data_IF_218609245766
#
_entry.id   IF_218609245766
#
_cell.length_a   1.000
_cell.length_b   1.000
_cell.length_c   1.000
_cell.angle_alpha   90.00
_cell.angle_beta   90.00
_cell.angle_gamma   90.00
#
_symmetry.space_group_name_H-M   'P 1'
#
loop_
_entity.id
_entity.type
_entity.pdbx_description
1 polymer ?
#
# COMPACT_ATOMS: atom_id res chain seq x y z
N UNK A 1 19.96 1.53 8.31
CA UNK A 1 19.61 3.11 8.79
C UNK A 1 21.07 4.06 8.16
N UNK A 2 21.11 4.70 6.98
CA UNK A 2 21.89 5.68 6.46
C UNK A 2 21.98 6.76 6.72
N UNK A 3 22.67 7.41 7.61
CA UNK A 3 22.91 8.61 8.30
C UNK A 3 23.68 9.18 8.31
N UNK A 4 23.86 10.53 7.67
CA UNK A 4 25.51 11.39 8.37
C UNK A 4 25.61 11.43 9.56
N UNK A 5 24.63 11.72 10.36
CA UNK A 5 24.41 12.13 12.09
C UNK A 5 24.60 10.71 12.71
N UNK A 6 24.35 9.33 12.13
CA UNK A 6 25.26 8.37 12.72
C UNK A 6 26.48 7.59 11.69
N UNK A 7 27.04 8.75 11.63
CA UNK A 7 28.47 8.26 11.06
C UNK A 7 28.53 6.68 9.74
N UNK A 8 27.34 6.46 9.09
CA UNK A 8 26.87 5.25 8.20
C UNK A 8 26.23 6.24 7.02
N UNK A 9 26.45 6.92 6.57
CA UNK A 9 26.27 8.31 5.03
C UNK A 9 27.40 8.64 5.10
N UNK A 10 27.83 9.59 3.74
CA UNK A 10 28.35 10.69 3.64
C UNK A 10 27.79 11.67 4.38
N UNK A 11 28.23 13.13 4.70
CA UNK A 11 28.01 14.11 4.42
C UNK A 11 29.52 15.11 5.09
N UNK A 12 28.83 16.51 5.11
CA UNK A 12 29.61 17.11 6.09
C UNK A 12 30.08 17.15 7.18
N UNK A 13 31.31 17.97 8.13
CA UNK A 13 31.98 17.69 9.22
C UNK A 13 30.53 18.46 10.18
N UNK A 14 29.69 19.10 10.02
CA UNK A 14 28.78 19.79 10.91
C UNK A 14 27.62 18.81 11.26
N UNK A 15 27.08 17.96 9.47
CA UNK A 15 26.24 16.80 9.87
C UNK A 15 26.46 15.50 10.49
N UNK A 16 27.55 15.28 10.97
CA UNK A 16 28.47 13.80 11.81
C UNK A 16 28.05 13.97 13.04
N UNK A 17 28.16 13.08 13.64
CA UNK A 17 27.61 13.00 15.55
C UNK A 17 28.77 13.79 15.96
N UNK A 18 28.30 14.71 17.14
CA UNK A 18 29.04 15.71 17.41
C UNK A 18 28.54 15.13 19.21
N UNK A 19 29.34 14.85 19.98
CA UNK A 19 29.05 14.28 21.20
C UNK A 19 28.50 15.18 22.28
N UNK A 20 29.08 16.54 21.73
CA UNK A 20 28.51 17.76 22.46
C UNK A 20 27.08 18.32 21.77
N UNK A 21 26.57 18.20 20.58
CA UNK A 21 25.59 18.82 20.09
C UNK A 21 24.51 18.25 19.72
N UNK A 22 24.85 16.40 19.54
CA UNK A 22 23.82 15.62 18.73
C UNK A 22 22.99 15.18 19.92
N UNK A 23 21.96 14.96 19.18
CA UNK A 23 21.22 13.86 19.95
C UNK A 23 20.16 12.83 19.64
N UNK A 24 19.54 11.61 20.51
CA UNK A 24 18.85 10.72 19.60
C UNK A 24 17.37 11.19 18.96
N UNK A 25 16.73 12.00 19.78
CA UNK A 25 15.69 13.14 18.88
C UNK A 25 15.86 13.60 17.36
N UNK A 26 17.30 14.06 17.32
CA UNK A 26 17.73 14.67 15.81
C UNK A 26 18.06 13.22 14.96
N UNK A 27 18.58 12.38 15.59
CA UNK A 27 18.32 11.04 14.88
C UNK A 27 16.83 10.67 14.42
N UNK A 28 15.72 10.67 15.09
CA UNK A 28 14.35 10.62 15.25
C UNK A 28 14.28 11.41 14.35
N UNK A 29 14.08 12.84 14.27
CA UNK A 29 14.15 13.62 13.14
C UNK A 29 14.41 13.32 11.52
N UNK A 30 16.13 13.13 11.92
CA UNK A 30 16.94 12.58 10.54
C UNK A 30 15.83 11.71 9.56
N UNK A 31 15.63 10.51 9.86
CA UNK A 31 15.04 9.27 9.90
C UNK A 31 13.73 10.05 8.94
N UNK A 32 12.54 10.89 9.72
CA UNK A 32 11.68 11.22 9.24
C UNK A 32 11.47 11.73 8.30
N UNK A 33 12.75 12.86 7.89
CA UNK A 33 13.41 13.72 6.98
C UNK A 33 13.84 13.28 5.84
N UNK A 34 15.14 12.85 5.93
CA UNK A 34 15.49 12.12 4.79
C UNK A 34 15.26 10.87 4.60
N UNK A 35 14.92 9.95 4.94
CA UNK A 35 14.53 8.52 4.82
C UNK A 35 13.04 8.65 4.29
N UNK A 36 12.30 8.56 5.42
CA UNK A 36 11.06 8.56 5.19
C UNK A 36 10.43 9.38 3.96
N UNK A 37 10.71 9.43 3.16
CA UNK A 37 10.50 11.02 2.30
C UNK A 37 9.66 10.79 0.70
N UNK A 38 8.76 11.57 -0.27
CA UNK A 38 8.70 11.41 -0.90
C UNK A 38 9.04 10.98 -2.02
N UNK A 39 9.16 10.40 -3.01
CA UNK A 39 10.22 9.65 -4.43
C UNK A 39 11.63 9.31 -3.72
N UNK A 40 11.44 7.95 -2.53
CA UNK A 40 12.52 7.23 -2.26
C UNK A 40 14.07 6.95 -2.94
N UNK A 41 13.73 6.94 -4.61
CA UNK A 41 14.37 6.52 -5.36
C UNK A 41 15.61 7.27 -5.66
N UNK A 42 15.26 9.10 -5.29
CA UNK A 42 16.37 9.26 -5.61
C UNK A 42 16.86 9.80 -4.75
N UNK A 43 16.79 8.95 -3.25
CA UNK A 43 17.76 9.16 -2.45
C UNK A 43 18.94 8.22 -2.47
N UNK A 44 19.05 7.66 -3.74
CA UNK A 44 20.45 7.19 -4.46
C UNK A 44 21.38 7.89 -4.85
N UNK A 45 22.65 8.22 -4.22
CA UNK A 45 23.44 9.15 -5.10
C UNK A 45 23.54 8.79 -6.41
N UNK A 46 23.73 9.89 -7.46
CA UNK A 46 23.61 10.49 -8.39
C UNK A 46 22.34 10.15 -8.89
N UNK A 47 21.59 9.40 -8.51
CA UNK A 47 19.72 9.50 -9.19
C UNK A 47 19.17 10.29 -9.73
N UNK A 48 19.65 12.05 -8.64
CA UNK A 48 18.68 13.33 -8.73
C UNK A 48 19.28 13.78 -10.11
N UNK A 49 20.12 13.46 -11.07
CA UNK A 49 20.10 13.92 -12.30
C UNK A 49 19.26 13.30 -12.86
N UNK A 50 18.47 12.56 -12.72
CA UNK A 50 17.74 12.15 -13.90
C UNK A 50 15.94 12.65 -12.83
N UNK A 51 16.02 13.57 -12.02
CA UNK A 51 14.94 13.95 -11.67
C UNK A 51 14.04 14.29 -12.81
N UNK A 52 12.73 15.09 -12.95
CA UNK A 52 11.82 15.53 -13.96
C UNK A 52 12.61 15.25 -15.09
N UNK A 53 13.02 13.58 -15.53
CA UNK A 53 13.24 13.30 -16.74
C UNK A 53 11.88 12.27 -16.77
N UNK A 54 11.21 12.05 -18.15
CA UNK A 54 10.44 11.22 -18.10
C UNK A 54 11.12 9.20 -17.94
N UNK A 55 12.60 9.54 -17.82
CA UNK A 55 12.77 8.20 -17.54
C UNK A 55 12.81 7.97 -15.73
N UNK A 56 13.86 9.49 -15.10
CA UNK A 56 13.62 9.11 -13.86
C UNK A 56 12.26 9.21 -13.14
N UNK A 57 11.28 9.29 -13.55
CA UNK A 57 10.03 9.57 -13.42
C UNK A 57 9.28 7.84 -13.38
N UNK A 58 9.92 7.63 -13.69
CA UNK A 58 9.18 5.91 -14.66
C UNK A 58 10.00 5.05 -13.69
N UNK A 59 10.90 5.81 -13.23
CA UNK A 59 11.99 4.71 -12.30
C UNK A 59 11.42 4.64 -10.94
N UNK A 60 10.95 6.20 -10.56
CA UNK A 60 10.57 6.62 -9.48
C UNK A 60 9.60 5.91 -8.98
N UNK A 61 8.47 5.96 -9.94
CA UNK A 61 6.85 5.47 -9.74
C UNK A 61 7.23 3.84 -9.64
N UNK A 62 7.85 2.97 -10.44
CA UNK A 62 8.55 2.00 -10.50
C UNK A 62 8.53 1.56 -8.73
N UNK A 63 9.86 2.23 -8.28
CA UNK A 63 10.43 1.78 -7.14
C UNK A 63 8.71 2.73 -6.05
N UNK A 64 8.27 3.68 -6.04
CA UNK A 64 7.29 3.71 -5.15
C UNK A 64 5.97 2.55 -5.07
N UNK A 65 5.90 1.96 -6.44
CA UNK A 65 5.00 1.17 -6.38
C UNK A 65 6.07 -0.44 -5.45
N UNK A 66 6.92 -0.09 -5.75
CA UNK A 66 7.02 -1.56 -4.88
C UNK A 66 7.30 -1.35 -2.82
N UNK A 67 7.69 -0.05 -2.65
CA UNK A 67 7.63 0.52 -1.10
C UNK A 67 6.08 0.48 -0.88
N UNK A 68 5.24 0.62 -1.84
CA UNK A 68 3.78 1.10 -1.16
C UNK A 68 3.52 -0.48 -0.52
N UNK A 69 3.42 -1.18 -1.75
CA UNK A 69 3.12 -3.11 -1.46
C UNK A 69 3.74 -3.45 -0.36
N UNK A 70 4.99 -3.15 0.12
CA UNK A 70 5.87 -3.49 1.04
C UNK A 70 5.36 -2.94 2.63
N UNK A 71 4.88 -1.27 2.27
CA UNK A 71 4.80 -1.05 3.64
C UNK A 71 2.93 -1.45 3.68
N UNK A 72 2.28 -1.52 3.22
CA UNK A 72 1.15 -2.29 3.67
C UNK A 72 1.42 -3.79 3.96
N UNK A 73 1.92 -4.57 3.11
CA UNK A 73 2.34 -5.76 4.53
C UNK A 73 3.23 -5.98 5.77
N UNK A 74 4.22 -5.27 5.41
CA UNK A 74 4.88 -5.47 6.44
C UNK A 74 5.17 -4.70 7.97
N UNK A 75 4.70 -3.16 7.11
CA UNK A 75 4.55 -1.94 8.14
C UNK A 75 3.12 -1.91 8.77
N UNK A 76 2.02 -2.48 8.22
CA UNK A 76 0.72 -2.52 8.41
C UNK A 76 0.49 -3.72 8.65
N UNK A 77 0.18 -4.44 8.41
CA UNK A 77 -0.26 -6.31 7.83
C UNK A 77 -0.01 -6.51 9.21
N UNK A 78 1.39 -7.21 9.06
CA UNK A 78 2.26 -7.94 10.18
C UNK A 78 2.74 -7.29 11.37
N UNK A 79 2.65 -5.75 11.22
CA UNK A 79 2.20 -5.00 12.39
C UNK A 79 1.21 -5.28 13.62
N UNK A 80 0.21 -5.32 12.61
CA UNK A 80 -1.13 -5.98 13.16
C UNK A 80 -1.31 -7.12 14.03
N UNK A 81 -0.47 -8.63 13.02
CA UNK A 81 -0.99 -9.39 13.50
C UNK A 81 0.15 -10.13 14.18
N UNK A 82 1.75 -9.16 14.19
CA UNK A 82 2.85 -9.63 15.40
C UNK A 82 2.95 -8.38 15.86
N UNK A 83 2.59 -7.50 16.56
CA UNK A 83 3.03 -6.48 17.27
C UNK A 83 3.95 -6.81 18.07
N UNK A 84 5.33 -6.31 18.53
CA UNK A 84 5.94 -5.71 19.42
C UNK A 84 5.64 -5.38 20.44
N UNK A 85 5.92 -6.21 22.16
CA UNK A 85 5.34 -6.01 22.99
C UNK A 85 5.62 -4.65 23.25
N UNK A 86 6.44 -3.60 22.78
CA UNK A 86 7.21 -2.49 23.32
C UNK A 86 5.75 -1.76 22.80
N UNK A 87 5.03 -1.72 21.68
CA UNK A 87 4.46 -1.01 21.06
C UNK A 87 3.14 -1.54 20.96
N UNK A 88 2.55 -2.66 20.99
CA UNK A 88 1.26 -3.32 21.47
C UNK A 88 0.43 -2.03 21.05
N UNK A 89 0.02 -1.48 22.40
CA UNK A 89 -1.04 -0.63 22.83
C UNK A 89 -0.66 0.62 21.54
N UNK A 90 0.37 0.93 21.09
CA UNK A 90 0.71 2.02 20.08
C UNK A 90 0.18 1.74 18.59
N UNK A 91 0.29 0.55 18.18
CA UNK A 91 -0.27 -0.12 17.21
C UNK A 91 -1.51 -0.06 16.78
N UNK A 92 -2.17 -1.31 17.98
CA UNK A 92 -3.67 -0.93 18.16
C UNK A 92 -4.35 0.12 17.96
N UNK A 93 -4.45 0.98 18.87
CA UNK A 93 -4.39 2.28 18.60
C UNK A 93 -4.70 3.67 17.47
N UNK A 94 -3.62 3.14 16.87
CA UNK A 94 -3.05 3.83 15.74
C UNK A 94 -3.47 3.10 14.45
N UNK A 95 -4.12 2.05 14.13
CA UNK A 95 -4.81 1.37 13.07
C UNK A 95 -6.03 1.58 13.15
N UNK A 96 -6.63 1.75 14.47
CA UNK A 96 -7.63 1.58 14.68
C UNK A 96 -8.61 2.95 14.78
N UNK A 97 -8.28 3.39 15.20
CA UNK A 97 -8.16 5.32 14.48
C UNK A 97 -8.59 5.84 13.20
N UNK A 98 -7.03 5.18 12.88
CA UNK A 98 -6.70 5.53 11.41
C UNK A 98 -7.26 4.81 10.08
N UNK A 99 -8.47 3.90 11.27
CA UNK A 99 -8.53 2.81 9.65
C UNK A 99 -9.32 2.95 8.44
N UNK A 100 -10.16 4.12 8.41
CA UNK A 100 -10.89 4.68 7.42
C UNK A 100 -9.66 5.26 6.24
N UNK A 101 -9.41 6.50 6.97
CA UNK A 101 -7.76 6.50 6.19
C UNK A 101 -7.06 6.01 5.73
N UNK A 102 -6.38 4.91 6.29
CA UNK A 102 -5.52 4.18 5.72
C UNK A 102 -6.32 3.07 4.46
N UNK A 103 -8.13 2.96 4.38
CA UNK A 103 -8.59 1.79 3.88
C UNK A 103 -8.39 3.03 2.22
N UNK A 104 -8.79 4.11 2.60
CA UNK A 104 -9.14 4.98 1.79
C UNK A 104 -7.66 5.55 0.81
N UNK A 105 -6.19 5.63 1.33
CA UNK A 105 -5.22 5.73 0.89
C UNK A 105 -4.42 4.09 -0.21
N UNK A 106 -5.03 2.98 0.55
CA UNK A 106 -4.96 2.13 -0.37
C UNK A 106 -5.29 1.91 -1.31
N UNK A 107 -6.62 1.99 -1.28
CA UNK A 107 -6.97 2.39 -2.86
C UNK A 107 -7.08 3.14 -3.48
N UNK A 108 -6.17 4.75 -3.09
CA UNK A 108 -5.83 5.69 -4.18
C UNK A 108 -4.45 5.16 -4.53
N UNK A 109 -3.84 4.21 -3.49
CA UNK A 109 -2.53 4.28 -4.06
C UNK A 109 -3.06 2.63 -5.04
N UNK A 110 -3.92 1.95 -5.03
CA UNK A 110 -3.66 1.14 -5.95
C UNK A 110 -4.23 1.37 -7.17
N UNK A 111 -5.47 2.33 -7.57
CA UNK A 111 -5.82 3.14 -8.33
C UNK A 111 -4.59 4.03 -9.33
N UNK A 112 -3.67 4.70 -8.85
CA UNK A 112 -2.88 5.31 -9.05
C UNK A 112 -1.59 4.38 -9.34
N UNK A 113 -1.22 3.24 -9.26
CA UNK A 113 -0.40 2.10 -10.21
C UNK A 113 -1.10 1.93 -11.00
N UNK A 114 -2.61 1.04 -10.76
CA UNK A 114 -3.25 0.98 -12.26
C UNK A 114 -3.43 1.59 -13.62
N UNK A 115 -3.28 2.75 -12.92
CA UNK A 115 -3.28 3.70 -14.48
C UNK A 115 -1.92 3.38 -15.69
N UNK A 116 -0.90 2.64 -14.58
CA UNK A 116 0.56 2.57 -15.64
C UNK A 116 0.53 0.82 -15.96
N UNK A 117 -0.65 0.57 -15.68
CA UNK A 117 -0.37 -1.28 -16.27
C UNK A 117 -0.53 -1.44 -17.52
N UNK A 118 -1.03 -0.42 -18.08
CA UNK A 118 -0.68 -0.65 -19.56
C UNK A 118 0.61 -0.25 -20.50
N UNK A 119 1.24 0.83 -19.89
CA UNK A 119 2.82 1.31 -19.77
C UNK A 119 3.68 0.16 -20.45
N UNK A 120 4.05 0.13 -22.29
CA UNK A 120 4.84 -0.56 -22.72
C UNK A 120 6.14 -0.97 -22.01
N UNK A 121 6.82 -0.10 -20.94
CA UNK A 121 8.03 -0.50 -20.26
C UNK A 121 8.26 -1.19 -19.46
N UNK A 122 6.67 -0.41 -18.34
CA UNK A 122 7.23 -0.60 -16.97
C UNK A 122 5.83 -1.57 -16.63
N UNK A 123 5.08 -1.67 -17.50
CA UNK A 123 3.31 -2.15 -17.61
C UNK A 123 3.10 -3.24 -16.64
N UNK A 124 4.40 -4.48 -16.98
CA UNK A 124 4.36 -5.91 -16.04
C UNK A 124 4.81 -5.88 -14.78
N UNK A 125 5.83 -4.59 -14.52
CA UNK A 125 6.07 -4.63 -12.75
C UNK A 125 4.84 -3.68 -12.25
N UNK A 126 4.46 -2.82 -13.06
CA UNK A 126 3.42 -2.30 -12.22
C UNK A 126 2.17 -2.64 -12.12
N UNK A 127 1.77 -3.88 -12.76
CA UNK A 127 0.78 -4.97 -12.67
C UNK A 127 1.24 -5.81 -11.69
N UNK A 128 2.00 -5.84 -11.39
CA UNK A 128 2.73 -7.11 -10.24
C UNK A 128 2.86 -6.42 -8.78
N UNK A 129 2.89 -5.22 -9.13
CA UNK A 129 2.94 -4.12 -7.61
C UNK A 129 1.31 -3.87 -7.53
N UNK A 130 0.72 -4.00 -8.12
CA UNK A 130 -0.86 -3.30 -7.99
C UNK A 130 -1.42 -4.97 -7.90
N UNK A 131 -1.40 -5.79 -8.35
CA UNK A 131 -1.76 -7.24 -7.52
C UNK A 131 -1.01 -7.88 -6.30
N UNK A 132 0.27 -6.96 -5.95
CA UNK A 132 0.06 -7.43 -4.41
C UNK A 132 -0.42 -6.77 -3.86
N UNK A 133 -0.08 -5.11 -4.02
CA UNK A 133 -1.08 -4.45 -2.75
C UNK A 133 -2.65 -4.66 -2.64
N UNK A 134 -3.46 -5.05 -3.67
CA UNK A 134 -4.75 -5.28 -3.47
C UNK A 134 -4.49 -6.86 -2.66
N UNK A 135 -3.79 -7.82 -2.70
CA UNK A 135 -4.50 -8.87 -1.90
C UNK A 135 -3.56 -8.46 -0.60
N UNK A 136 -2.56 -7.55 -0.09
CA UNK A 136 -2.50 -7.38 0.95
C UNK A 136 -3.86 -6.04 1.61
N UNK A 137 -3.73 -5.50 0.57
CA UNK A 137 -4.85 -4.47 1.08
C UNK A 137 -6.66 -5.24 1.91
N UNK A 138 -6.74 -6.31 0.94
CA UNK A 138 -8.09 -7.37 1.31
C UNK A 138 -7.63 -7.86 2.51
N UNK A 139 -6.35 -8.03 3.15
CA UNK A 139 -5.74 -9.15 4.79
C UNK A 139 -6.11 -7.72 5.47
N UNK A 140 -5.59 -6.60 5.06
CA UNK A 140 -5.28 -5.32 6.14
C UNK A 140 -6.67 -5.44 6.37
N UNK A 141 -7.50 -5.16 5.41
CA UNK A 141 -9.61 -4.57 5.74
C UNK A 141 -9.52 -5.84 6.50
N UNK A 142 -9.76 -7.03 6.21
CA UNK A 142 -9.79 -7.94 7.28
C UNK A 142 -9.11 -8.03 8.97
N UNK A 143 -7.96 -7.80 9.16
CA UNK A 143 -7.66 -7.28 10.42
C UNK A 143 -8.24 -5.81 11.12
N UNK A 144 -8.49 -4.91 10.24
CA UNK A 144 -8.88 -3.77 10.77
C UNK A 144 -10.39 -4.05 10.53
N UNK A 145 -11.05 -4.73 9.96
CA UNK A 145 -12.73 -4.92 10.63
C UNK A 145 -12.96 -5.47 12.24
N UNK A 146 -11.91 -6.21 12.40
CA UNK A 146 -11.68 -7.42 13.44
C UNK A 146 -11.03 -6.81 14.97
N UNK A 147 -10.81 -5.46 14.47
CA UNK A 147 -9.80 -4.68 15.27
C UNK A 147 -10.84 -4.37 16.45
N UNK A 148 -10.92 -4.43 17.90
CA UNK A 148 -11.43 -3.67 18.45
C UNK A 148 -11.39 -2.84 19.53
N UNK A 149 -12.37 -1.92 20.01
CA UNK A 149 -12.20 -0.61 20.15
C UNK A 149 -11.44 -0.94 21.38
N UNK A 150 -9.55 0.19 21.51
CA UNK A 150 -8.98 0.23 22.10
C UNK A 150 -9.39 0.80 24.18
N UNK A 151 -9.23 0.42 24.71
CA UNK A 151 -9.35 1.24 26.18
C UNK A 151 -8.98 2.43 26.32
N UNK A 152 -9.81 2.89 26.93
CA UNK A 152 -9.87 4.08 26.68
C UNK A 152 -10.62 5.38 25.56
N UNK A 153 -11.16 5.20 24.52
CA UNK A 153 -11.53 4.93 23.62
C UNK A 153 -13.05 4.86 23.49
N UNK A 154 -13.82 5.78 23.14
CA UNK A 154 -15.68 5.59 22.92
C UNK A 154 -15.49 5.09 21.60
N UNK A 155 -16.40 3.92 21.12
CA UNK A 155 -16.08 3.34 19.78
C UNK A 155 -16.93 4.27 19.04
N UNK A 156 -16.23 4.35 17.97
CA UNK A 156 -17.18 4.99 16.70
C UNK A 156 -18.42 4.51 16.36
N UNK A 157 -19.49 4.82 16.32
CA UNK A 157 -20.58 3.94 15.56
C UNK A 157 -20.13 3.02 14.26
N UNK A 158 -21.32 2.68 13.98
CA UNK A 158 -20.99 1.01 12.96
C UNK A 158 -20.83 2.04 11.53
N UNK A 159 -20.56 3.25 11.41
CA UNK A 159 -19.98 4.31 10.38
C UNK A 159 -19.01 3.53 9.92
N UNK A 160 -17.47 2.75 10.14
CA UNK A 160 -16.90 1.94 9.26
C UNK A 160 -17.24 0.64 9.14
N UNK A 161 -17.81 0.30 9.43
CA UNK A 161 -18.16 -1.12 9.36
C UNK A 161 -19.49 -0.99 7.58
N UNK A 162 -20.21 0.12 7.81
CA UNK A 162 -21.10 0.19 6.94
C UNK A 162 -20.27 0.99 5.45
N UNK A 163 -19.30 1.65 5.82
CA UNK A 163 -18.00 2.30 4.83
C UNK A 163 -17.68 1.34 4.55
N UNK A 164 -16.76 0.41 4.94
CA UNK A 164 -16.06 -1.18 4.79
C UNK A 164 -16.92 -1.97 3.55
N UNK A 165 -18.07 -2.17 4.04
CA UNK A 165 -19.28 -2.91 3.19
C UNK A 165 -19.35 -2.14 2.33
N UNK A 166 -19.76 -1.13 1.43
CA UNK A 166 -20.28 -0.33 0.90
C UNK A 166 -18.59 -0.54 -0.29
N UNK A 167 -17.94 -0.38 -0.17
CA UNK A 167 -16.40 -0.62 -0.62
C UNK A 167 -16.38 -2.01 -1.11
N UNK A 168 -16.74 -3.00 -0.44
CA UNK A 168 -16.73 -4.14 -0.57
C UNK A 168 -17.68 -4.74 -1.84
N UNK A 169 -18.95 -4.37 -2.20
CA UNK A 169 -19.96 -4.22 -3.36
C UNK A 169 -19.72 -4.09 -4.22
N UNK A 170 -18.93 -3.26 -4.31
CA UNK A 170 -18.07 -2.41 -5.73
C UNK A 170 -17.17 -2.76 -6.02
N UNK A 171 -16.30 -3.97 -5.66
CA UNK A 171 -15.25 -4.68 -5.84
C UNK A 171 -15.69 -6.38 -6.25
N UNK A 172 -16.90 -6.35 -6.38
CA UNK A 172 -17.71 -7.55 -7.11
C UNK A 172 -18.08 -7.50 -8.50
N UNK A 173 -17.16 -8.60 -9.28
CA UNK A 173 -17.30 -8.56 -10.43
C UNK A 173 -18.43 -8.86 -10.47
N UNK A 174 -19.61 -8.62 -11.77
CA UNK A 174 -20.73 -9.33 -12.07
C UNK A 174 -20.48 -10.31 -12.82
N UNK A 175 -20.92 -11.63 -12.12
CA UNK A 175 -20.70 -12.92 -12.73
C UNK A 175 -21.80 -13.12 -13.92
N UNK A 176 -21.15 -13.54 -15.28
CA UNK A 176 -21.81 -13.78 -16.38
C UNK A 176 -23.06 -14.88 -15.92
N UNK A 177 -23.79 -14.32 -15.76
CA UNK A 177 -25.24 -15.33 -16.13
C UNK A 177 -24.94 -16.07 -16.92
N UNK A 178 -23.91 -17.68 -17.24
CA UNK A 178 -24.02 -18.58 -18.32
C UNK A 178 -25.65 -18.75 -18.32
N UNK A 179 -26.43 -18.87 -19.49
CA UNK A 179 -27.53 -19.41 -20.07
C UNK A 179 -27.30 -20.63 -20.30
N UNK A 180 -28.28 -21.60 -19.74
CA UNK A 180 -28.10 -22.87 -20.36
C UNK A 180 -28.85 -23.01 -21.42
N UNK A 181 -28.02 -23.38 -22.93
CA UNK A 181 -28.71 -23.58 -24.19
C UNK A 181 -28.79 -25.30 -23.69
N UNK A 182 -30.58 -25.44 -23.39
CA UNK A 182 -31.11 -26.16 -23.66
C UNK A 182 -31.97 -27.25 -25.28
N UNK A 183 -30.85 -28.00 -25.37
CA UNK A 183 -30.86 -29.01 -26.53
C UNK A 183 -32.27 -29.95 -26.52
N UNK A 184 -33.13 -28.92 -27.24
CA UNK A 184 -34.36 -29.94 -27.73
C UNK A 184 -34.86 -30.87 -28.80
N UNK A 185 -34.28 -31.95 -29.72
CA UNK A 185 -34.31 -32.61 -30.59
C UNK A 185 -36.00 -32.74 -31.22
N UNK A 186 -36.45 -32.09 -32.15
CA UNK A 186 -37.90 -32.41 -32.93
C UNK A 186 -37.80 -33.21 -34.10
N UNK A 187 -37.47 -34.39 -34.23
CA UNK A 187 -37.96 -34.74 -35.72
C UNK A 187 -39.03 -34.53 -35.78
N UNK A 188 -39.11 -33.86 -37.28
CA UNK A 188 -40.13 -33.89 -37.97
C UNK A 188 -39.65 -34.37 -39.84
N UNK A 189 -40.14 -35.56 -40.11
CA UNK A 189 -39.87 -36.04 -41.87
C UNK A 189 -41.03 -35.80 -42.60
N UNK A 190 -40.33 -36.22 -43.71
CA UNK A 190 -41.39 -36.24 -45.11
C UNK A 190 -41.59 -35.00 -45.71
N UNK A 191 -41.17 -34.40 -47.09
CA UNK A 191 -41.77 -34.85 -48.09
C UNK A 191 -40.77 -34.31 -49.61
N UNK A 192 -40.99 -35.12 -50.27
CA UNK A 192 -40.24 -35.36 -51.52
C UNK A 192 -40.66 -34.32 -52.51
N UNK A 193 -39.73 -33.64 -53.38
CA UNK A 193 -39.64 -33.37 -54.67
C UNK A 193 -38.69 -33.36 -55.09
#
# INVERSE_FOLDING_TARGET
>A
VCLSILNTWHGRPEEKWNPQTSSFLQVLVSVQSLILVAEPYFNEPGYERSRGTPSGTQSSREYDGNIRQATVKWAMLEQMRNPSACFKEVIHKHFYLKRAEIMAQCEEWIADIQQYSSDKRVGRTMSHHAAALKRHTAQLREELLKLPCPDGLEPDGEEFSEKSSALMVKESPNQDTEKPSSSQDAHCSDSQL
#
